data_IF_352364136723
#
_entry.id   IF_352364136723
#
_cell.length_a   1.000
_cell.length_b   1.000
_cell.length_c   1.000
_cell.angle_alpha   90.00
_cell.angle_beta   90.00
_cell.angle_gamma   90.00
#
_symmetry.space_group_name_H-M   'P 1'
#
loop_
_entity.id
_entity.type
_entity.pdbx_description
1 polymer ?
#
# COMPACT_ATOMS: atom_id res chain seq x y z
N UNK A 1 24.49 -6.15 5.54
CA UNK A 1 25.45 -6.16 4.91
C UNK A 1 26.28 -6.78 5.93
N UNK A 2 27.45 -7.17 5.10
CA UNK A 2 29.02 -7.78 5.64
C UNK A 2 29.95 -6.99 4.95
N UNK A 3 30.92 -6.51 5.61
CA UNK A 3 31.89 -6.06 4.72
C UNK A 3 33.23 -6.21 5.46
N UNK A 4 34.06 -6.65 4.31
CA UNK A 4 35.18 -6.78 4.75
C UNK A 4 36.65 -6.08 4.09
N UNK A 5 37.69 -5.68 4.24
CA UNK A 5 38.66 -5.07 4.25
C UNK A 5 40.17 -6.16 4.24
N UNK A 6 41.13 -6.55 3.79
CA UNK A 6 42.30 -6.93 3.99
C UNK A 6 43.43 -6.19 3.37
N UNK A 7 44.85 -6.44 3.80
CA UNK A 7 46.18 -6.22 3.36
C UNK A 7 45.79 -6.51 1.71
N UNK A 8 46.26 -5.89 0.97
CA UNK A 8 46.58 -6.46 -0.18
C UNK A 8 47.94 -7.21 -0.87
N UNK A 9 47.86 -8.79 -1.58
CA UNK A 9 48.67 -9.29 -1.47
C UNK A 9 49.91 -8.52 -2.54
N UNK A 10 51.33 -8.85 -2.82
CA UNK A 10 51.64 -8.50 -3.51
C UNK A 10 52.47 -9.61 -4.48
N UNK A 11 52.04 -9.39 -5.74
CA UNK A 11 51.31 -9.52 -7.15
C UNK A 11 50.15 -10.37 -7.87
N UNK A 12 49.07 -10.02 -6.76
CA UNK A 12 47.98 -10.11 -6.75
C UNK A 12 47.17 -9.48 -8.11
N UNK A 13 46.54 -9.96 -9.33
CA UNK A 13 45.82 -9.10 -10.40
C UNK A 13 44.69 -9.13 -9.21
N UNK A 14 44.15 -9.57 -8.70
CA UNK A 14 42.65 -9.79 -8.55
C UNK A 14 42.32 -10.68 -6.80
N UNK A 15 41.08 -10.66 -6.63
CA UNK A 15 40.48 -11.52 -5.86
C UNK A 15 39.35 -12.54 -5.83
N UNK A 16 39.50 -13.84 -5.42
CA UNK A 16 38.20 -14.29 -5.60
C UNK A 16 37.73 -14.66 -4.26
N UNK A 17 36.18 -13.85 -4.33
CA UNK A 17 36.08 -14.04 -2.94
C UNK A 17 34.48 -15.29 -2.56
N UNK A 18 34.68 -16.33 -1.77
CA UNK A 18 33.68 -17.51 -1.69
C UNK A 18 33.25 -17.38 -0.30
N UNK A 19 31.75 -17.91 -0.21
CA UNK A 19 30.80 -17.88 0.81
C UNK A 19 30.43 -19.50 0.65
N UNK A 20 30.61 -20.05 1.72
CA UNK A 20 29.95 -21.21 2.68
C UNK A 20 29.29 -21.29 3.95
N UNK A 21 28.49 -22.35 3.87
CA UNK A 21 27.63 -22.66 5.42
C UNK A 21 28.33 -23.11 6.49
N UNK A 22 29.57 -23.97 5.67
CA UNK A 22 30.19 -25.05 6.58
C UNK A 22 31.47 -24.79 6.21
N UNK A 23 32.23 -25.40 7.48
CA UNK A 23 34.25 -24.57 6.79
C UNK A 23 34.61 -25.22 5.75
N UNK A 24 35.47 -25.12 5.05
CA UNK A 24 35.89 -25.36 3.87
C UNK A 24 36.88 -26.20 4.30
N UNK A 25 36.84 -27.89 3.61
CA UNK A 25 38.03 -28.16 4.03
C UNK A 25 39.36 -28.33 2.91
N UNK A 26 39.71 -26.74 2.46
CA UNK A 26 40.84 -26.52 1.70
C UNK A 26 39.75 -26.02 -0.01
N UNK A 27 40.52 -25.53 -0.86
CA UNK A 27 40.14 -24.86 -1.71
C UNK A 27 39.01 -25.65 -2.97
N UNK A 28 39.70 -27.00 -2.60
CA UNK A 28 38.35 -27.99 -3.57
C UNK A 28 36.97 -28.13 -2.93
N UNK A 29 36.87 -27.75 -1.81
CA UNK A 29 35.31 -27.53 -0.88
C UNK A 29 34.87 -25.50 -1.05
N UNK A 30 35.49 -24.89 -1.79
CA UNK A 30 34.76 -23.95 -1.93
C UNK A 30 33.51 -23.52 -2.70
N UNK A 31 33.27 -24.31 -4.00
CA UNK A 31 32.20 -24.21 -4.55
C UNK A 31 32.67 -22.91 -5.49
N UNK A 32 31.64 -22.37 -6.29
CA UNK A 32 31.40 -20.74 -7.20
C UNK A 32 32.03 -19.72 -6.44
N UNK A 33 32.59 -19.05 -6.55
CA UNK A 33 33.12 -17.60 -6.15
C UNK A 33 31.77 -16.78 -6.21
N UNK A 34 31.58 -15.82 -4.77
CA UNK A 34 30.45 -15.05 -4.88
C UNK A 34 30.46 -13.92 -5.57
N UNK A 35 31.68 -13.46 -5.64
CA UNK A 35 32.74 -12.27 -6.69
C UNK A 35 33.82 -12.54 -6.58
N UNK A 36 34.48 -12.15 -8.34
CA UNK A 36 35.60 -12.26 -8.38
C UNK A 36 36.27 -10.82 -8.71
N UNK A 37 36.99 -9.84 -8.15
CA UNK A 37 37.31 -8.77 -8.27
C UNK A 37 38.44 -8.43 -9.40
N UNK A 38 38.52 -8.07 -10.40
CA UNK A 38 39.52 -8.05 -11.53
C UNK A 38 40.72 -6.62 -11.41
N UNK A 39 40.57 -6.90 -9.72
CA UNK A 39 41.46 -5.21 -9.30
C UNK A 39 42.42 -5.55 -8.08
N UNK A 40 43.86 -5.83 -8.37
CA UNK A 40 44.43 -6.13 -7.10
C UNK A 40 45.08 -5.41 -6.08
N UNK A 41 44.18 -4.08 -6.88
CA UNK A 41 44.07 -2.52 -5.94
C UNK A 41 42.99 -2.61 -4.50
N UNK A 42 42.32 -3.47 -4.83
CA UNK A 42 40.94 -3.65 -4.71
C UNK A 42 41.15 -4.23 -3.01
N UNK A 43 41.05 -3.35 -1.90
CA UNK A 43 41.51 -4.12 -0.61
C UNK A 43 40.19 -4.61 0.06
N UNK A 44 38.69 -4.31 -0.35
CA UNK A 44 37.14 -4.17 0.14
C UNK A 44 36.33 -5.08 -0.29
N UNK A 45 35.51 -5.73 0.49
CA UNK A 45 34.19 -5.86 -0.68
C UNK A 45 33.09 -6.08 0.48
N UNK A 46 31.69 -5.72 0.31
CA UNK A 46 30.50 -5.71 0.92
C UNK A 46 29.27 -7.11 0.45
N UNK A 47 29.18 -8.05 1.21
CA UNK A 47 28.36 -8.60 0.64
C UNK A 47 27.11 -8.21 1.14
N UNK A 48 26.05 -8.32 0.44
CA UNK A 48 24.30 -8.07 0.81
C UNK A 48 23.63 -8.60 0.27
N UNK A 49 23.94 -10.44 -0.23
CA UNK A 49 23.15 -11.01 -1.07
C UNK A 49 22.42 -11.79 0.28
N UNK A 50 20.95 -11.79 0.36
CA UNK A 50 20.32 -12.73 2.07
C UNK A 50 20.90 -13.56 2.30
N UNK A 51 21.68 -12.05 3.50
CA UNK A 51 22.45 -12.77 4.64
C UNK A 51 20.95 -13.10 5.90
N UNK A 52 21.58 -14.47 6.32
CA UNK A 52 20.61 -14.83 7.48
C UNK A 52 21.87 -14.71 8.34
N UNK A 53 21.16 -14.96 9.80
CA UNK A 53 21.54 -15.21 10.89
C UNK A 53 22.26 -16.12 11.41
N UNK A 54 22.94 -17.06 10.63
CA UNK A 54 23.54 -18.32 10.44
C UNK A 54 24.93 -17.67 10.20
N UNK A 55 25.98 -18.78 10.64
CA UNK A 55 27.42 -18.67 10.62
C UNK A 55 27.68 -18.57 9.18
N UNK A 56 28.24 -17.77 8.51
CA UNK A 56 29.23 -18.18 6.90
C UNK A 56 30.44 -18.37 7.16
N UNK A 57 31.35 -18.69 6.28
CA UNK A 57 32.63 -19.29 6.30
C UNK A 57 32.85 -18.29 5.01
N UNK A 58 33.75 -17.07 5.00
CA UNK A 58 34.54 -16.31 4.12
C UNK A 58 35.39 -16.90 3.52
N UNK A 59 35.75 -17.17 2.23
CA UNK A 59 37.27 -17.41 1.75
C UNK A 59 37.54 -16.43 0.77
N UNK A 60 39.08 -15.82 1.03
CA UNK A 60 39.50 -14.96 0.21
C UNK A 60 40.91 -15.26 -0.51
N UNK A 61 40.59 -15.68 -1.40
CA UNK A 61 42.14 -16.18 -2.56
C UNK A 61 42.58 -15.16 -3.42
N UNK A 62 43.63 -14.47 -3.14
CA UNK A 62 44.42 -13.34 -4.32
C UNK A 62 44.25 -14.55 -5.85
N UNK A 63 44.41 -13.72 -6.58
CA UNK A 63 44.24 -14.38 -8.13
C UNK A 63 45.19 -13.65 -8.66
N UNK A 64 45.85 -14.09 -10.28
CA UNK A 64 47.01 -13.41 -10.85
C UNK A 64 45.74 -13.07 -11.91
N UNK A 65 44.83 -13.30 -12.04
CA UNK A 65 43.84 -12.73 -13.30
C UNK A 65 43.33 -14.35 -13.71
N UNK A 66 44.17 -15.34 -13.95
CA UNK A 66 44.08 -16.56 -14.81
C UNK A 66 44.04 -17.85 -13.44
N UNK A 67 44.66 -18.17 -12.29
CA UNK A 67 44.77 -19.00 -11.49
C UNK A 67 44.72 -18.01 -10.48
N UNK A 68 44.06 -18.95 -9.33
CA UNK A 68 43.90 -18.65 -7.91
C UNK A 68 45.51 -19.17 -7.48
N UNK A 69 45.82 -18.25 -6.46
CA UNK A 69 46.73 -18.51 -5.48
C UNK A 69 46.69 -19.89 -4.22
N UNK A 70 47.96 -20.23 -3.91
CA UNK A 70 47.39 -21.34 -2.51
C UNK A 70 47.22 -20.92 -1.46
N UNK A 71 47.05 -19.77 -1.21
CA UNK A 71 47.00 -18.76 -0.38
C UNK A 71 45.47 -18.21 0.50
N UNK A 72 44.56 -19.41 1.12
CA UNK A 72 43.20 -18.74 1.41
C UNK A 72 43.67 -18.43 3.04
N UNK A 73 42.23 -17.24 2.84
CA UNK A 73 42.36 -16.71 4.67
C UNK A 73 40.62 -16.84 4.63
N UNK A 74 40.78 -17.72 5.87
CA UNK A 74 38.69 -17.86 5.78
C UNK A 74 38.69 -17.43 7.32
N UNK A 75 37.39 -16.40 7.01
CA UNK A 75 36.95 -15.60 8.04
C UNK A 75 35.21 -16.35 8.62
N UNK A 76 34.89 -16.76 9.83
CA UNK A 76 33.96 -17.14 10.47
C UNK A 76 33.24 -15.40 10.93
N UNK A 77 32.47 -15.69 10.07
CA UNK A 77 31.48 -14.01 10.68
C UNK A 77 30.09 -14.79 10.69
N UNK A 78 29.07 -14.34 11.42
CA UNK A 78 28.22 -14.18 11.99
C UNK A 78 27.15 -12.85 11.89
N UNK A 79 26.68 -13.07 11.13
CA UNK A 79 25.77 -11.51 10.79
C UNK A 79 24.46 -11.18 11.94
N UNK A 80 25.22 -10.40 12.73
CA UNK A 80 24.04 -9.88 13.72
C UNK A 80 23.37 -8.59 13.30
N UNK A 81 22.21 -8.75 13.33
CA UNK A 81 21.45 -7.37 13.02
C UNK A 81 21.71 -6.18 13.76
N UNK A 82 22.27 -5.47 13.60
CA UNK A 82 22.82 -3.77 13.80
C UNK A 82 22.22 -2.50 13.40
N UNK A 83 21.55 -1.63 14.38
CA UNK A 83 21.05 -0.55 13.71
C UNK A 83 22.28 0.58 14.35
N UNK A 84 21.96 1.76 13.58
CA UNK A 84 23.27 2.44 13.72
C UNK A 84 22.88 3.15 15.37
N UNK A 85 23.60 4.27 15.69
CA UNK A 85 23.84 4.77 16.90
C UNK A 85 22.93 6.09 16.64
N UNK A 86 22.10 6.51 15.48
CA UNK A 86 21.23 7.75 14.76
C UNK A 86 20.09 7.37 15.30
N UNK A 87 19.94 6.01 14.33
CA UNK A 87 18.65 4.69 14.76
C UNK A 87 17.96 4.72 16.12
N UNK A 88 19.24 4.27 17.24
CA UNK A 88 19.23 3.71 18.14
C UNK A 88 18.83 4.97 19.42
N UNK A 89 19.04 6.22 19.07
CA UNK A 89 19.07 7.29 19.78
C UNK A 89 17.38 8.04 19.22
N UNK A 90 17.36 7.86 18.05
CA UNK A 90 15.56 8.15 17.72
C UNK A 90 15.08 7.19 18.47
N UNK A 91 15.49 5.81 18.19
CA UNK A 91 14.14 4.96 19.18
C UNK A 91 14.32 5.01 20.65
N UNK A 92 15.38 5.70 20.87
CA UNK A 92 15.39 6.04 22.52
C UNK A 92 15.88 4.95 23.27
N UNK A 93 16.43 3.90 22.54
CA UNK A 93 17.02 2.74 22.64
C UNK A 93 18.43 2.83 23.41
N UNK A 94 19.19 3.31 23.25
CA UNK A 94 20.25 3.76 24.12
C UNK A 94 20.30 5.41 24.40
N UNK A 95 21.21 5.80 25.45
CA UNK A 95 21.48 7.40 25.64
C UNK A 95 22.73 7.73 24.83
N UNK A 96 22.49 8.91 24.63
CA UNK A 96 23.74 9.67 23.54
C UNK A 96 25.02 9.06 24.35
N UNK A 97 25.24 9.04 25.27
CA UNK A 97 26.55 8.56 26.38
C UNK A 97 27.15 7.10 26.52
N UNK A 98 26.03 6.58 25.63
CA UNK A 98 26.26 4.71 25.31
C UNK A 98 27.15 4.88 24.35
N UNK A 99 28.42 3.89 24.60
CA UNK A 99 29.02 3.22 23.25
C UNK A 99 28.42 2.33 21.94
N UNK A 100 29.23 2.67 20.81
CA UNK A 100 29.08 2.00 19.53
C UNK A 100 29.42 0.41 20.34
N UNK A 101 28.39 -0.75 20.00
CA UNK A 101 28.50 -2.35 20.07
C UNK A 101 27.59 -2.35 21.29
N UNK A 102 27.18 -1.77 22.27
CA UNK A 102 26.10 -2.03 22.89
C UNK A 102 24.94 -2.67 22.45
N UNK A 103 24.78 -4.23 22.81
CA UNK A 103 23.36 -4.74 22.55
C UNK A 103 22.35 -4.11 22.65
N UNK A 104 21.35 -3.94 22.00
CA UNK A 104 20.22 -3.71 22.20
C UNK A 104 19.22 -4.37 21.91
N UNK A 105 17.92 -4.75 22.90
CA UNK A 105 16.35 -4.97 22.13
C UNK A 105 15.72 -4.62 21.31
N UNK A 106 16.14 -5.07 20.18
CA UNK A 106 15.13 -4.61 19.17
C UNK A 106 13.41 -5.18 19.50
N UNK A 107 12.59 -3.69 19.34
CA UNK A 107 11.38 -4.75 19.45
C UNK A 107 10.91 -5.57 18.92
N UNK A 108 10.28 -6.32 19.22
CA UNK A 108 9.41 -7.82 18.59
C UNK A 108 8.51 -7.24 17.51
N UNK A 109 8.87 -7.39 16.44
CA UNK A 109 7.89 -7.25 15.35
C UNK A 109 6.77 -8.50 15.05
N UNK A 110 5.70 -8.14 15.11
CA UNK A 110 4.93 -9.60 14.77
C UNK A 110 4.94 -9.96 13.09
N UNK A 111 4.85 -9.14 12.68
CA UNK A 111 4.41 -9.56 11.46
C UNK A 111 5.76 -8.81 10.50
N UNK A 112 7.40 -8.68 11.07
CA UNK A 112 8.76 -8.38 10.75
C UNK A 112 8.63 -6.85 10.28
N UNK A 113 9.47 -6.67 9.74
CA UNK A 113 9.68 -5.20 8.90
C UNK A 113 9.49 -5.06 7.28
N UNK A 114 9.45 -3.78 7.11
CA UNK A 114 9.89 -3.62 5.43
C UNK A 114 11.26 -3.41 5.31
N UNK A 115 11.35 -3.40 3.94
CA UNK A 115 13.04 -3.25 3.84
C UNK A 115 13.25 -2.04 4.04
N UNK A 116 12.73 -1.14 4.58
CA UNK A 116 13.28 0.11 5.27
C UNK A 116 13.55 0.25 6.90
N UNK A 117 13.58 -1.21 7.06
CA UNK A 117 13.25 -1.60 8.69
C UNK A 117 12.28 -1.16 9.48
N UNK A 118 10.62 -0.41 8.83
CA UNK A 118 10.05 -0.02 9.67
C UNK A 118 8.76 -1.23 9.85
N UNK A 119 8.03 -0.96 11.16
CA UNK A 119 7.25 -2.24 11.45
C UNK A 119 6.03 -2.54 10.75
N UNK A 120 6.25 -3.37 10.14
CA UNK A 120 4.77 -3.75 9.84
C UNK A 120 3.45 -4.08 9.81
N UNK A 121 3.06 -4.37 11.28
CA UNK A 121 2.22 -4.17 11.98
C UNK A 121 1.62 -3.26 12.12
N UNK A 122 2.36 -2.03 12.60
CA UNK A 122 2.67 -0.71 12.93
C UNK A 122 2.01 0.16 11.26
N UNK A 123 2.27 -0.29 10.72
CA UNK A 123 2.21 0.16 9.31
C UNK A 123 0.71 -0.47 8.68
N UNK A 124 0.12 -1.53 8.64
CA UNK A 124 -0.76 -2.09 8.41
C UNK A 124 -1.76 -1.37 9.76
N UNK A 125 -1.88 -1.25 10.38
CA UNK A 125 -2.53 -0.53 11.57
C UNK A 125 -2.93 0.64 11.15
N UNK A 126 -1.86 1.74 10.93
CA UNK A 126 -2.13 2.96 10.45
C UNK A 126 -2.54 3.11 9.03
N UNK A 127 -2.51 2.22 7.86
CA UNK A 127 -3.12 2.22 6.60
C UNK A 127 -4.22 1.67 6.74
N UNK A 128 -4.98 1.27 7.81
CA UNK A 128 -6.28 0.83 8.10
C UNK A 128 -7.06 1.77 8.89
N UNK A 129 -6.47 3.27 9.21
CA UNK A 129 -7.05 4.03 9.13
C UNK A 129 -7.19 4.77 8.14
N UNK A 130 -6.84 4.76 6.85
CA UNK A 130 -6.40 5.85 5.91
C UNK A 130 -7.65 4.72 4.87
N UNK A 131 -7.29 3.98 4.98
CA UNK A 131 -8.28 2.83 4.16
C UNK A 131 -9.67 2.67 4.44
N UNK A 132 -9.96 2.63 6.04
CA UNK A 132 -10.89 2.45 6.38
C UNK A 132 -11.69 3.76 6.04
N UNK A 133 -11.20 5.06 6.36
CA UNK A 133 -11.97 6.68 6.57
C UNK A 133 -12.52 6.48 5.09
N UNK A 134 -11.60 6.06 3.74
CA UNK A 134 -12.01 6.43 2.87
C UNK A 134 -12.87 5.64 2.44
N UNK A 135 -13.02 4.20 2.74
CA UNK A 135 -13.64 3.38 2.65
C UNK A 135 -15.30 3.54 3.25
N UNK A 136 -15.56 4.25 3.87
CA UNK A 136 -16.61 4.40 4.62
C UNK A 136 -17.15 5.79 4.30
N UNK A 137 -15.87 6.87 4.47
CA UNK A 137 -16.79 8.44 3.86
C UNK A 137 -16.90 8.30 2.85
N UNK A 138 -16.32 8.04 2.48
CA UNK A 138 -16.90 8.24 0.70
C UNK A 138 -18.33 7.67 0.07
N UNK A 139 -18.23 6.29 0.57
CA UNK A 139 -19.31 5.65 0.16
C UNK A 139 -20.93 6.25 0.92
N UNK A 140 -20.70 6.37 2.12
CA UNK A 140 -21.69 7.20 3.06
C UNK A 140 -22.30 8.67 2.37
N UNK A 141 -21.35 9.32 2.05
CA UNK A 141 -21.27 10.60 1.31
C UNK A 141 -22.34 10.72 -0.23
N UNK A 142 -21.67 9.68 -1.28
CA UNK A 142 -22.03 9.41 -2.78
C UNK A 142 -23.48 8.40 -2.46
N UNK A 143 -23.55 7.69 -1.98
CA UNK A 143 -24.75 6.73 -1.39
C UNK A 143 -26.24 7.64 -1.04
N UNK A 144 -25.51 8.87 0.21
CA UNK A 144 -27.01 10.01 0.52
C UNK A 144 -27.02 10.59 -0.47
N UNK A 145 -26.00 11.25 -1.49
CA UNK A 145 -26.04 12.14 -2.31
C UNK A 145 -27.11 11.36 -3.71
N UNK A 146 -26.90 10.19 -3.90
CA UNK A 146 -27.55 9.70 -4.83
C UNK A 146 -28.96 9.04 -4.06
N UNK A 147 -29.47 9.08 -2.97
CA UNK A 147 -30.40 8.86 -2.18
C UNK A 147 -31.00 9.98 -3.00
N UNK A 148 -30.85 11.32 -2.37
CA UNK A 148 -31.49 12.15 -2.27
C UNK A 148 -31.85 12.36 -4.16
N UNK A 149 -30.92 12.73 -5.00
CA UNK A 149 -30.79 12.63 -6.41
C UNK A 149 -31.50 11.41 -6.94
N UNK A 150 -31.52 10.80 -7.07
CA UNK A 150 -32.75 9.32 -7.42
C UNK A 150 -34.29 9.83 -6.77
N UNK A 151 -34.30 10.36 -5.39
CA UNK A 151 -35.65 10.61 -4.93
C UNK A 151 -36.22 11.06 -5.62
N UNK A 152 -35.67 12.64 -5.87
CA UNK A 152 -35.71 13.71 -6.40
C UNK A 152 -36.26 13.31 -7.92
N UNK A 153 -35.86 13.14 -8.23
CA UNK A 153 -35.79 12.59 -10.20
C UNK A 153 -36.86 11.75 -9.97
N UNK A 154 -36.94 10.87 -9.16
CA UNK A 154 -38.21 9.75 -9.34
C UNK A 154 -39.55 10.16 -8.79
N UNK A 155 -39.52 11.01 -7.99
CA UNK A 155 -40.79 11.31 -7.58
C UNK A 155 -41.46 12.70 -8.19
N UNK A 156 -40.90 13.34 -8.85
CA UNK A 156 -40.83 14.66 -9.83
C UNK A 156 -41.18 14.20 -10.93
N UNK A 157 -40.11 13.06 -11.63
CA UNK A 157 -41.09 12.34 -12.72
C UNK A 157 -40.72 13.09 -14.23
N UNK A 158 -41.94 12.57 -15.34
CA UNK A 158 -41.79 13.80 -16.74
C UNK A 158 -40.24 14.28 -17.20
N UNK A 159 -40.33 15.48 -17.61
CA UNK A 159 -38.63 16.40 -18.41
C UNK A 159 -37.97 16.17 -17.05
N UNK A 160 -37.91 16.38 -15.95
CA UNK A 160 -37.39 16.73 -15.02
C UNK A 160 -36.01 15.22 -14.37
N UNK A 161 -37.08 14.48 -14.80
CA UNK A 161 -36.59 13.21 -14.21
C UNK A 161 -35.58 12.87 -15.52
N UNK A 162 -36.07 12.88 -16.29
CA UNK A 162 -35.28 12.45 -17.81
C UNK A 162 -33.72 13.79 -17.91
N UNK A 163 -34.02 14.78 -17.51
CA UNK A 163 -32.78 15.71 -17.71
C UNK A 163 -31.74 15.24 -16.39
N UNK A 164 -32.35 14.99 -15.16
CA UNK A 164 -31.39 15.07 -14.07
C UNK A 164 -30.88 13.14 -14.39
N UNK A 165 -31.22 12.67 -15.37
CA UNK A 165 -31.27 10.62 -15.22
C UNK A 165 -29.68 11.14 -16.41
N UNK A 166 -30.20 11.99 -17.74
CA UNK A 166 -29.25 12.62 -18.18
C UNK A 166 -28.02 12.79 -18.15
N UNK A 167 -28.06 13.77 -16.78
CA UNK A 167 -26.17 14.40 -16.57
C UNK A 167 -25.93 13.59 -15.50
N UNK A 168 -26.69 12.59 -14.88
CA UNK A 168 -26.45 11.28 -14.23
C UNK A 168 -25.40 9.95 -15.26
N UNK A 169 -26.01 9.79 -16.64
CA UNK A 169 -25.69 9.29 -17.62
C UNK A 169 -24.20 9.89 -18.24
N UNK A 170 -24.26 11.21 -18.14
CA UNK A 170 -23.22 11.93 -18.43
C UNK A 170 -21.77 11.68 -17.47
N UNK A 171 -22.29 11.45 -16.10
CA UNK A 171 -20.86 11.56 -15.42
C UNK A 171 -20.70 9.84 -15.19
N UNK A 172 -21.53 8.91 -15.41
CA UNK A 172 -20.94 7.40 -15.77
C UNK A 172 -20.23 6.95 -17.05
N UNK A 173 -20.47 8.50 -18.00
CA UNK A 173 -19.95 8.19 -19.27
C UNK A 173 -18.02 8.32 -19.13
N UNK A 174 -17.91 9.25 -18.23
CA UNK A 174 -16.47 9.60 -17.96
C UNK A 174 -15.46 8.61 -17.45
N UNK A 175 -14.46 8.39 -18.53
CA UNK A 175 -13.90 7.33 -18.16
C UNK A 175 -13.11 7.16 -16.82
N UNK A 176 -13.59 6.51 -15.75
CA UNK A 176 -13.04 6.60 -14.14
C UNK A 176 -11.77 6.87 -13.77
N UNK A 177 -10.64 6.03 -14.62
CA UNK A 177 -8.71 6.75 -14.46
C UNK A 177 -8.86 7.36 -14.97
N UNK A 178 -9.40 8.17 -15.91
CA UNK A 178 -8.94 9.53 -16.49
C UNK A 178 -9.15 10.20 -15.77
N UNK A 179 -10.29 10.52 -15.43
CA UNK A 179 -10.97 11.73 -14.29
C UNK A 179 -10.13 11.60 -13.37
N UNK A 180 -9.60 10.67 -12.66
CA UNK A 180 -8.89 10.49 -11.30
C UNK A 180 -7.40 10.98 -11.56
N UNK A 181 -7.24 11.17 -12.75
CA UNK A 181 -5.85 11.09 -13.62
C UNK A 181 -6.10 12.86 -13.13
N UNK A 182 -6.58 13.26 -13.85
CA UNK A 182 -6.89 14.56 -14.47
C UNK A 182 -7.32 15.61 -12.51
N UNK A 183 -7.97 14.99 -11.82
CA UNK A 183 -8.31 14.96 -10.23
C UNK A 183 -7.04 15.51 -9.72
N UNK A 184 -5.95 14.47 -9.51
CA UNK A 184 -4.95 14.32 -8.97
C UNK A 184 -3.44 15.31 -9.69
N UNK A 185 -3.85 16.03 -10.90
CA UNK A 185 -3.06 17.08 -11.40
C UNK A 185 -3.18 18.37 -10.85
N UNK A 186 -5.10 18.17 -11.17
CA UNK A 186 -5.65 19.43 -11.05
C UNK A 186 -5.52 20.07 -9.41
N UNK A 187 -5.71 19.16 -8.23
CA UNK A 187 -4.99 19.02 -7.05
C UNK A 187 -3.85 19.63 -6.50
N UNK A 188 -2.66 19.95 -7.55
CA UNK A 188 -0.97 19.99 -7.58
C UNK A 188 -0.89 18.98 -6.84
N UNK A 189 -1.00 17.69 -6.42
CA UNK A 189 -0.47 16.86 -5.41
C UNK A 189 0.56 16.86 -5.85
N UNK A 190 2.00 16.92 -4.97
CA UNK A 190 3.55 17.02 -5.29
C UNK A 190 3.49 15.65 -4.13
N UNK A 191 5.07 15.46 -4.90
CA UNK A 191 5.61 14.32 -3.29
C UNK A 191 5.55 14.80 -2.19
N UNK A 192 5.49 13.90 -1.19
CA UNK A 192 4.86 14.28 0.21
C UNK A 192 3.59 14.14 0.60
N UNK A 193 2.73 14.73 -0.76
CA UNK A 193 0.89 15.22 0.02
C UNK A 193 0.34 13.88 -0.01
N UNK A 194 -0.75 13.10 0.83
CA UNK A 194 -1.07 12.16 0.98
C UNK A 194 -1.90 11.72 0.05
N UNK A 195 -2.88 12.38 -0.30
CA UNK A 195 -3.41 12.42 -1.90
C UNK A 195 -4.79 12.04 -1.47
N UNK A 196 -5.33 11.80 -0.45
CA UNK A 196 -6.43 11.46 0.32
C UNK A 196 -7.88 12.49 0.09
N UNK A 197 -7.29 13.10 -0.06
CA UNK A 197 -8.63 14.19 -0.37
C UNK A 197 -9.51 14.11 -1.89
N UNK A 198 -8.30 14.48 -2.62
CA UNK A 198 -8.58 14.41 -4.19
C UNK A 198 -9.06 13.24 -4.41
N UNK A 199 -8.47 12.11 -3.88
CA UNK A 199 -8.97 10.98 -4.33
C UNK A 199 -11.02 10.48 -3.40
N UNK A 200 -10.94 11.10 -2.30
CA UNK A 200 -12.04 11.19 -1.73
C UNK A 200 -13.35 11.87 -2.73
N UNK A 201 -12.89 13.32 -2.80
CA UNK A 201 -13.81 14.13 -3.57
C UNK A 201 -13.95 13.20 -5.25
N UNK A 202 -12.97 12.63 -6.00
CA UNK A 202 -13.11 12.02 -7.01
C UNK A 202 -14.41 10.84 -6.95
N UNK A 203 -13.95 9.71 -6.00
CA UNK A 203 -14.98 8.58 -5.76
C UNK A 203 -16.66 9.28 -5.20
N UNK A 204 -16.41 10.15 -4.49
CA UNK A 204 -17.82 10.93 -4.41
C UNK A 204 -18.46 11.59 -5.94
N UNK A 205 -17.60 12.24 -6.27
CA UNK A 205 -17.99 12.82 -7.78
C UNK A 205 -18.64 11.57 -8.59
N UNK A 206 -17.81 10.33 -8.63
CA UNK A 206 -18.29 9.58 -10.14
C UNK A 206 -19.02 8.77 -9.60
N UNK A 207 -19.07 7.83 -8.27
CA UNK A 207 -20.11 7.36 -8.28
C UNK A 207 -21.02 6.58 -7.56
N UNK A 208 -22.20 8.13 -7.31
CA UNK A 208 -23.11 8.31 -6.42
C UNK A 208 -24.31 8.33 -7.87
N UNK A 209 -23.91 7.81 -9.44
CA UNK A 209 -25.12 8.04 -10.23
C UNK A 209 -25.87 6.21 -10.11
N UNK A 210 -25.15 5.49 -9.79
CA UNK A 210 -25.44 4.03 -10.02
C UNK A 210 -26.70 3.75 -8.67
N UNK A 211 -26.57 4.41 -7.43
CA UNK A 211 -26.68 4.72 -6.25
C UNK A 211 -28.37 5.65 -6.80
N UNK A 212 -28.53 6.63 -7.20
CA UNK A 212 -29.11 7.90 -7.82
C UNK A 212 -30.79 7.01 -8.81
N UNK A 213 -29.76 5.75 -9.52
CA UNK A 213 -30.48 5.01 -10.55
C UNK A 213 -31.95 4.13 -10.01
N UNK A 214 -30.80 3.29 -8.97
CA UNK A 214 -31.36 2.46 -7.99
C UNK A 214 -32.57 2.65 -6.70
N UNK A 215 -32.32 3.99 -6.56
CA UNK A 215 -33.43 4.99 -5.50
C UNK A 215 -34.41 5.37 -6.32
N UNK A 216 -34.47 6.04 -7.95
CA UNK A 216 -35.34 6.15 -8.81
C UNK A 216 -36.50 5.32 -8.83
N UNK A 217 -35.79 4.10 -9.22
CA UNK A 217 -36.27 2.92 -9.85
C UNK A 217 -37.56 2.33 -8.42
N UNK A 218 -36.35 2.96 -7.65
CA UNK A 218 -37.97 2.21 -6.20
C UNK A 218 -38.78 3.48 -5.88
N UNK A 219 -38.26 4.60 -6.12
CA UNK A 219 -38.84 5.63 -5.66
C UNK A 219 -40.21 5.80 -6.95
N UNK A 220 -40.19 5.63 -8.04
CA UNK A 220 -40.97 5.35 -9.01
C UNK A 220 -42.52 3.91 -8.67
N UNK A 221 -41.83 2.84 -8.11
CA UNK A 221 -42.49 2.29 -7.36
C UNK A 221 -43.35 2.60 -6.41
N UNK A 222 -42.75 3.06 -5.34
CA UNK A 222 -43.65 3.66 -4.44
C UNK A 222 -44.44 4.60 -4.73
N UNK A 223 -43.98 5.84 -5.21
CA UNK A 223 -45.09 6.67 -5.82
C UNK A 223 -46.50 6.73 -5.83
N UNK A 224 -46.46 5.45 -6.78
CA UNK A 224 -47.79 4.89 -7.43
C UNK A 224 -48.73 4.22 -6.30
N UNK A 225 -47.76 4.57 -4.91
CA UNK A 225 -49.12 3.68 -4.10
C UNK A 225 -49.96 4.31 -3.38
N UNK A 226 -51.25 3.95 -2.91
CA UNK A 226 -52.90 4.77 -2.44
C UNK A 226 -52.56 5.29 -1.49
N UNK A 227 -51.21 5.79 -0.48
CA UNK A 227 -51.21 6.13 0.63
C UNK A 227 -49.87 7.20 0.07
N UNK A 228 -49.61 7.41 -0.42
CA UNK A 228 -48.83 8.17 -1.30
C UNK A 228 -49.83 9.07 -2.15
N UNK A 229 -50.63 8.87 -2.74
CA UNK A 229 -51.79 9.77 -3.24
C UNK A 229 -52.80 10.01 -2.65
N UNK A 230 -53.36 9.56 -1.51
CA UNK A 230 -53.60 10.16 -0.52
C UNK A 230 -53.74 11.41 0.49
N UNK A 231 -51.95 11.08 0.82
CA UNK A 231 -51.13 12.12 1.24
C UNK A 231 -50.92 13.23 0.32
N UNK A 232 -50.59 12.97 -0.90
CA UNK A 232 -50.50 13.93 -1.99
C UNK A 232 -51.94 14.92 -1.82
N UNK A 233 -53.27 14.35 -1.95
CA UNK A 233 -54.33 14.98 -1.99
C UNK A 233 -54.68 15.60 -0.77
N UNK A 234 -54.45 15.15 0.31
CA UNK A 234 -54.32 16.16 1.23
C UNK A 234 -53.04 17.24 1.69
N UNK A 235 -52.83 17.68 0.57
CA UNK A 235 -51.99 18.54 0.28
C UNK A 235 -50.28 18.88 0.65
N UNK A 236 -49.95 17.28 1.20
CA UNK A 236 -48.49 17.35 1.15
C UNK A 236 -47.61 17.34 0.53
N UNK A 237 -46.42 18.44 0.67
CA UNK A 237 -45.90 19.23 0.04
C UNK A 237 -44.70 17.82 -0.67
N UNK A 238 -44.11 17.70 -1.65
CA UNK A 238 -42.96 16.90 -2.46
C UNK A 238 -41.49 16.59 -1.47
N UNK A 239 -41.00 17.66 -0.81
CA UNK A 239 -39.83 17.38 -0.24
C UNK A 239 -40.55 16.24 1.22
N UNK A 240 -41.98 17.03 1.85
CA UNK A 240 -42.56 16.21 3.04
C UNK A 240 -42.59 14.50 2.27
N UNK A 241 -43.48 14.39 1.57
CA UNK A 241 -43.54 13.05 0.61
C UNK A 241 -42.36 12.24 0.56
N UNK A 242 -41.40 12.91 0.02
CA UNK A 242 -40.25 12.13 0.07
C UNK A 242 -39.56 11.86 1.15
N UNK A 243 -39.22 12.43 1.80
CA UNK A 243 -38.45 12.60 3.53
C UNK A 243 -39.39 11.21 4.21
N UNK A 244 -40.47 11.75 4.37
CA UNK A 244 -41.39 10.93 5.09
C UNK A 244 -42.05 9.28 4.95
N UNK A 245 -41.80 9.59 3.87
CA UNK A 245 -42.76 8.28 3.06
C UNK A 245 -42.26 7.44 2.15
N UNK A 246 -41.58 8.10 1.09
CA UNK A 246 -40.62 7.82 -0.14
C UNK A 246 -39.64 7.05 0.61
N UNK A 247 -38.30 7.82 1.17
CA UNK A 247 -36.99 7.44 1.51
C UNK A 247 -37.14 6.46 2.23
N UNK A 248 -38.06 6.63 3.80
CA UNK A 248 -37.93 5.48 4.64
C UNK A 248 -38.62 4.17 4.40
N UNK A 249 -39.35 4.11 3.13
CA UNK A 249 -40.16 2.64 2.28
C UNK A 249 -39.06 2.04 1.49
N UNK A 250 -38.18 3.02 0.74
CA UNK A 250 -36.37 2.42 0.32
C UNK A 250 -35.25 2.47 1.22
N UNK A 251 -35.52 2.34 2.50
CA UNK A 251 -34.58 1.99 3.47
C UNK A 251 -34.07 0.76 3.40
N UNK A 252 -34.38 0.29 3.02
CA UNK A 252 -33.84 -1.63 3.26
C UNK A 252 -32.63 -1.81 1.88
N UNK A 253 -33.52 -1.16 0.54
CA UNK A 253 -32.48 -1.03 -0.85
C UNK A 253 -31.36 -0.34 -0.34
N UNK A 254 -31.31 0.74 0.42
CA UNK A 254 -30.79 2.04 0.72
C UNK A 254 -29.36 1.11 1.11
N UNK A 255 -29.48 0.38 2.77
CA UNK A 255 -29.02 -0.10 3.63
C UNK A 255 -28.03 -1.00 2.85
N UNK A 256 -29.10 -2.22 1.96
CA UNK A 256 -27.99 -2.66 1.04
C UNK A 256 -26.97 -2.28 0.43
N UNK A 257 -27.60 -1.27 -0.29
CA UNK A 257 -26.80 -0.57 -1.44
C UNK A 257 -25.12 0.24 -0.53
N UNK A 258 -25.50 0.67 0.47
CA UNK A 258 -24.44 0.80 1.90
C UNK A 258 -23.39 -0.52 2.04
N UNK A 259 -24.21 -0.78 2.44
CA UNK A 259 -23.41 -2.20 2.86
C UNK A 259 -21.98 -3.00 1.77
N UNK A 260 -22.84 -2.94 0.96
CA UNK A 260 -21.55 -3.56 -0.10
C UNK A 260 -20.98 -2.34 -1.16
N UNK A 261 -21.32 -1.24 -1.07
CA UNK A 261 -20.76 0.19 -0.69
C UNK A 261 -19.03 0.35 -0.48
N UNK A 262 -19.09 0.11 0.77
CA UNK A 262 -18.12 0.33 1.65
C UNK A 262 -16.91 -0.93 1.23
N UNK A 263 -16.66 -1.81 1.15
CA UNK A 263 -16.13 -2.53 0.54
C UNK A 263 -15.89 -2.78 -0.55
N UNK A 264 -16.29 -2.73 -1.81
CA UNK A 264 -16.26 -1.76 -2.86
C UNK A 264 -15.25 -0.27 -3.13
N UNK A 265 -15.30 0.67 -2.10
CA UNK A 265 -14.81 1.72 -2.13
C UNK A 265 -13.49 0.99 -1.50
N UNK A 266 -12.86 0.54 -0.62
CA UNK A 266 -11.72 0.18 0.14
C UNK A 266 -11.06 -0.92 -0.74
N UNK A 267 -11.62 -1.39 -1.49
CA UNK A 267 -11.38 -2.18 -2.61
C UNK A 267 -10.78 -0.82 -3.99
N UNK A 268 -11.71 -0.20 -4.34
CA UNK A 268 -11.19 0.95 -5.14
C UNK A 268 -10.24 1.74 -5.21
N UNK A 269 -9.79 1.98 -3.77
CA UNK A 269 -9.14 2.51 -2.75
C UNK A 269 -7.53 2.11 -3.04
N UNK A 270 -7.87 0.59 -2.55
CA UNK A 270 -6.57 -0.04 -2.35
C UNK A 270 -5.90 -0.17 -3.66
N UNK A 271 -6.69 -0.33 -4.85
CA UNK A 271 -6.52 -0.64 -6.78
C UNK A 271 -5.91 0.32 -7.29
N UNK A 272 -6.53 2.05 -6.80
CA UNK A 272 -5.86 3.38 -7.31
C UNK A 272 -4.00 3.55 -6.48
N UNK A 273 -4.41 3.33 -5.25
CA UNK A 273 -2.84 3.33 -4.38
C UNK A 273 -1.86 2.45 -5.06
N UNK A 274 -2.52 1.18 -5.40
CA UNK A 274 -1.87 0.06 -5.86
C UNK A 274 -1.15 0.74 -7.29
N UNK A 275 -1.71 0.96 -8.14
CA UNK A 275 -1.13 1.68 -8.98
C UNK A 275 -0.50 2.81 -9.27
N UNK A 276 -0.28 3.60 -8.08
CA UNK A 276 0.41 4.90 -7.63
C UNK A 276 -0.38 6.52 -8.10
N UNK A 277 -1.94 5.57 -8.19
CA UNK A 277 -2.89 7.03 -8.22
C UNK A 277 -3.97 7.19 -7.32
N UNK A 278 -3.76 6.90 -6.06
CA UNK A 278 -4.06 6.88 -4.96
C UNK A 278 -3.52 7.70 -3.50
N UNK A 279 -3.48 6.90 -2.46
CA UNK A 279 -2.40 7.68 -1.83
C UNK A 279 -0.95 7.61 -1.63
N UNK A 280 -0.49 8.58 -1.79
CA UNK A 280 1.30 8.35 -1.82
C UNK A 280 1.94 8.56 -0.33
N UNK A 281 3.38 8.12 -0.46
CA UNK A 281 4.17 7.94 0.62
C UNK A 281 4.30 9.06 1.26
N UNK A 282 4.89 9.81 2.23
CA UNK A 282 4.46 8.57 3.80
C UNK A 282 3.61 8.17 4.21
N UNK A 283 2.61 8.74 4.11
CA UNK A 283 1.52 7.94 4.21
C UNK A 283 1.04 6.69 4.14
N UNK A 284 0.88 5.31 4.52
CA UNK A 284 0.57 4.15 4.42
C UNK A 284 -0.93 3.89 4.09
N UNK A 285 -1.40 3.39 3.20
CA UNK A 285 -2.36 2.29 3.19
C UNK A 285 -2.02 0.95 3.02
N UNK A 286 -3.42 0.49 2.88
CA UNK A 286 -2.88 -0.79 2.48
C UNK A 286 -2.88 -1.13 0.71
N UNK A 287 -3.44 -0.55 -0.08
CA UNK A 287 -2.96 -0.47 -1.64
C UNK A 287 -1.61 0.03 -1.66
N UNK A 288 -1.12 1.32 -0.84
CA UNK A 288 0.28 1.35 -1.36
C UNK A 288 0.94 0.55 -0.77
N UNK A 289 0.87 -0.13 0.49
CA UNK A 289 1.80 -1.13 1.00
C UNK A 289 1.73 -2.43 0.12
N UNK A 290 0.91 -2.69 -0.39
CA UNK A 290 1.01 -3.84 -1.68
C UNK A 290 1.23 -3.49 -2.59
N UNK A 291 1.79 -2.28 -3.41
CA UNK A 291 2.59 -1.33 -4.18
C UNK A 291 4.20 -1.34 -4.42
N UNK A 292 4.81 -1.15 -2.58
CA UNK A 292 5.67 -1.24 -2.17
C UNK A 292 5.93 -2.78 -2.15
N UNK A 293 5.17 -3.72 -1.47
CA UNK A 293 5.67 -5.36 -1.54
C UNK A 293 5.99 -5.96 -3.19
N UNK A 294 4.99 -5.71 -3.92
CA UNK A 294 5.11 -6.09 -5.15
C UNK A 294 6.43 -5.76 -5.77
N UNK A 295 7.40 -4.93 -5.38
CA UNK A 295 8.94 -4.86 -5.90
C UNK A 295 9.95 -5.49 -4.79
N UNK A 296 9.49 -5.99 -3.71
CA UNK A 296 10.67 -6.57 -3.02
C UNK A 296 9.82 -7.91 -2.91
N UNK A 297 8.73 -8.41 -3.55
CA UNK A 297 8.29 -10.07 -3.14
C UNK A 297 9.28 -10.76 -3.18
N UNK A 298 9.41 -11.05 -4.43
CA UNK A 298 10.79 -12.24 -4.42
C UNK A 298 12.13 -12.15 -3.23
N UNK A 299 12.46 -10.97 -2.51
CA UNK A 299 13.16 -11.00 -1.32
C UNK A 299 12.28 -11.22 0.01
N UNK A 300 10.93 -10.52 0.45
CA UNK A 300 10.52 -10.11 1.19
C UNK A 300 8.90 -10.45 0.96
N UNK A 301 8.37 -12.02 0.68
CA UNK A 301 7.25 -12.31 0.41
C UNK A 301 6.15 -11.51 1.50
N UNK A 302 6.46 -11.12 2.53
CA UNK A 302 5.68 -10.61 3.72
C UNK A 302 5.47 -9.46 3.85
N UNK A 303 5.90 -8.56 2.70
CA UNK A 303 5.58 -7.32 2.53
C UNK A 303 4.85 -7.57 1.95
N UNK A 304 4.00 -7.83 0.78
CA UNK A 304 2.70 -7.97 0.02
C UNK A 304 1.81 -8.88 0.60
N UNK A 305 2.23 -9.58 1.38
CA UNK A 305 0.85 -11.40 1.81
C UNK A 305 0.34 -10.09 2.66
N UNK A 306 1.02 -9.49 4.14
CA UNK A 306 -0.06 -9.20 5.01
C UNK A 306 -1.07 -7.90 4.51
N UNK A 307 -0.36 -6.96 3.82
CA UNK A 307 -1.22 -5.64 3.16
C UNK A 307 -2.71 -6.54 1.94
N UNK A 308 -2.30 -7.40 1.47
CA UNK A 308 -3.02 -8.24 0.42
C UNK A 308 -4.26 -8.66 1.04
N UNK A 309 -3.80 -9.70 2.47
CA UNK A 309 -4.96 -10.13 3.32
C UNK A 309 -5.60 -9.15 4.03
N UNK A 310 -5.53 -8.19 4.18
CA UNK A 310 -6.36 -7.14 4.67
C UNK A 310 -7.25 -5.85 4.08
N UNK A 311 -7.09 -5.95 2.47
CA UNK A 311 -7.96 -5.93 1.49
C UNK A 311 -8.96 -6.46 1.21
#
# INVERSE_FOLDING_TARGET
>A
SIRFTWSPVQDAGGYSIYRSESEPSGLQGLGLPLETLEAGNVVGFEDRLNLKSQTYFYSIIPTDGLDEFDVVTTLKVTPVQSITMSQALERGLIDPSDAPGRSVLLGFHPFGTDYLGRDMLARLMQGARVSLFIGVVAPFIYVLFGVFYGGFAGYLGGKIDQFLMRFADFVVALPFLLFMILFKIGFGIGPGESGILPMLVALILLLWPSTARLVRGQVLKIREQGYIEAARLLGGRPSYLIARHIIPNTMGVILVTLTFAVPSAIFTEAFLSFIGMGVAPPTPSWGSMCNEGVKTMLSHPHELFFPALFI
#
